data_IF_234199976400
#
_entry.id   IF_234199976400
#
_cell.length_a   1.000
_cell.length_b   1.000
_cell.length_c   1.000
_cell.angle_alpha   90.00
_cell.angle_beta   90.00
_cell.angle_gamma   90.00
#
_symmetry.space_group_name_H-M   'P 1'
#
loop_
_entity.id
_entity.type
_entity.pdbx_description
1 polymer ?
#
# COMPACT_ATOMS: atom_id res chain seq x y z
N UNK A 1 8.80 1.43 13.25
CA UNK A 1 9.60 2.70 12.53
C UNK A 1 8.07 2.79 12.09
N UNK A 2 6.95 2.61 11.38
CA UNK A 2 5.40 2.78 10.61
C UNK A 2 4.62 3.66 11.46
N UNK A 3 4.76 3.08 12.56
CA UNK A 3 3.89 3.75 14.08
C UNK A 3 4.47 4.89 14.46
N UNK A 4 6.24 5.13 13.98
CA UNK A 4 6.68 6.94 14.60
C UNK A 4 5.88 7.72 13.11
N UNK A 5 5.97 7.27 12.04
CA UNK A 5 5.99 8.19 10.77
C UNK A 5 4.20 8.63 11.20
N UNK A 6 3.59 7.50 11.24
CA UNK A 6 2.06 7.70 11.80
C UNK A 6 1.95 8.69 12.98
N UNK A 7 2.46 8.82 13.98
CA UNK A 7 2.63 9.78 14.95
C UNK A 7 3.12 11.21 14.12
N UNK A 8 3.91 11.39 13.74
CA UNK A 8 4.06 12.54 13.22
C UNK A 8 2.71 13.17 12.73
N UNK A 9 1.54 13.01 11.96
CA UNK A 9 0.53 12.77 11.72
C UNK A 9 -0.37 12.52 13.46
N UNK A 10 -0.31 11.77 13.45
CA UNK A 10 -1.43 11.41 14.76
C UNK A 10 -1.43 12.42 16.15
N UNK A 11 -0.23 12.98 15.97
CA UNK A 11 0.26 14.25 17.55
C UNK A 11 -0.59 15.57 16.76
N UNK A 12 -0.32 15.64 15.51
CA UNK A 12 -1.11 16.72 14.84
C UNK A 12 -2.95 17.27 15.45
N UNK A 13 -3.03 18.26 15.52
CA UNK A 13 -4.58 18.81 15.86
C UNK A 13 -5.33 18.76 14.47
N UNK A 14 -4.72 18.49 13.82
CA UNK A 14 -5.81 18.71 12.29
C UNK A 14 -6.86 17.44 12.15
N UNK A 15 -7.95 18.29 11.69
CA UNK A 15 -8.82 17.67 12.10
C UNK A 15 -8.94 16.63 10.71
N UNK A 16 -9.16 14.97 11.36
CA UNK A 16 -8.66 13.48 10.22
C UNK A 16 -7.12 13.31 10.09
N UNK A 17 -6.30 13.86 11.33
CA UNK A 17 -5.10 13.65 11.56
C UNK A 17 -5.08 13.15 13.00
N UNK A 18 -5.84 13.77 13.93
CA UNK A 18 -5.82 13.59 15.25
C UNK A 18 -6.56 12.02 15.59
N UNK A 19 -5.86 10.43 15.54
CA UNK A 19 -6.50 9.57 15.69
C UNK A 19 -5.47 8.96 16.35
N UNK A 20 -6.40 8.13 17.12
CA UNK A 20 -5.44 6.42 17.86
C UNK A 20 -5.48 5.75 16.85
N UNK A 21 -6.27 5.17 15.94
CA UNK A 21 -6.03 4.45 15.15
C UNK A 21 -4.58 4.24 13.94
N UNK A 22 -4.26 5.52 13.76
CA UNK A 22 -3.26 5.65 12.80
C UNK A 22 -1.81 4.61 13.04
N UNK A 23 -1.35 4.45 14.24
CA UNK A 23 -0.50 3.39 14.09
C UNK A 23 -0.62 2.42 13.95
N UNK A 24 -1.57 1.30 14.64
CA UNK A 24 -1.78 0.24 13.60
C UNK A 24 -1.88 0.20 12.31
N UNK A 25 -2.65 1.01 11.86
CA UNK A 25 -3.19 1.48 10.60
C UNK A 25 -2.35 1.85 9.35
N UNK A 26 -1.24 2.45 9.85
CA UNK A 26 -0.31 2.70 8.63
C UNK A 26 0.79 1.14 8.80
N UNK A 27 0.70 0.45 9.89
CA UNK A 27 1.85 -0.19 9.95
C UNK A 27 0.79 -1.45 9.04
N UNK A 28 -0.06 -1.37 8.87
CA UNK A 28 -0.97 -2.52 8.05
C UNK A 28 -0.90 -2.24 6.69
N UNK A 29 -0.99 -0.62 6.44
CA UNK A 29 -0.63 -0.74 5.07
C UNK A 29 0.57 -0.69 4.30
N UNK A 30 1.82 -0.39 5.28
CA UNK A 30 2.91 -0.47 4.98
C UNK A 30 2.84 -2.23 4.59
N UNK A 31 2.64 -3.24 5.48
CA UNK A 31 2.11 -4.40 5.13
C UNK A 31 1.74 -4.40 3.39
N UNK A 32 0.76 -3.98 3.91
CA UNK A 32 -0.32 -3.96 2.27
C UNK A 32 0.60 -3.49 1.03
N UNK A 33 0.95 -2.11 1.20
CA UNK A 33 1.98 -1.82 -0.05
C UNK A 33 3.41 -2.62 -0.14
N UNK A 34 4.10 -2.55 0.74
CA UNK A 34 5.11 -3.56 0.75
C UNK A 34 5.33 -4.89 0.13
N UNK A 35 3.65 -6.00 0.43
CA UNK A 35 3.34 -7.08 -0.34
C UNK A 35 3.27 -6.66 -1.66
N UNK A 36 2.67 -6.13 -2.14
CA UNK A 36 1.79 -6.01 -3.51
C UNK A 36 3.08 -5.35 -4.07
N UNK A 37 4.24 -4.48 -3.91
CA UNK A 37 5.38 -4.17 -4.26
C UNK A 37 6.35 -5.72 -4.54
N UNK A 38 6.05 -6.48 -3.47
CA UNK A 38 7.01 -7.75 -3.68
C UNK A 38 6.53 -8.19 -4.88
N UNK A 39 4.78 -8.32 -5.24
CA UNK A 39 3.94 -8.99 -5.92
C UNK A 39 5.01 -8.51 -7.63
N UNK A 40 4.89 -7.32 -7.76
CA UNK A 40 5.31 -6.31 -9.14
C UNK A 40 6.47 -6.39 -9.10
N UNK A 41 7.19 -7.00 -8.45
CA UNK A 41 8.94 -7.32 -8.65
C UNK A 41 9.44 -8.40 -8.70
N UNK A 42 8.59 -9.11 -7.98
CA UNK A 42 8.85 -11.09 -8.12
C UNK A 42 8.35 -11.38 -9.31
N UNK A 43 7.02 -10.92 -10.07
CA UNK A 43 6.75 -11.75 -11.25
C UNK A 43 7.50 -11.70 -12.27
N UNK A 44 8.05 -10.50 -12.76
CA UNK A 44 8.87 -10.04 -13.70
C UNK A 44 10.02 -11.13 -13.52
N UNK A 45 10.40 -10.48 -12.37
CA UNK A 45 12.17 -11.48 -11.75
C UNK A 45 12.00 -12.89 -12.05
N UNK A 46 10.74 -13.70 -11.72
CA UNK A 46 10.41 -14.99 -11.98
C UNK A 46 11.04 -15.62 -12.95
N UNK A 47 10.11 -14.87 -14.27
CA UNK A 47 10.52 -15.28 -15.75
C UNK A 47 11.98 -14.47 -16.06
N UNK A 48 12.20 -13.28 -15.92
CA UNK A 48 13.49 -12.86 -16.41
C UNK A 48 14.98 -13.57 -15.94
N UNK A 49 14.49 -14.32 -14.37
CA UNK A 49 15.85 -15.10 -14.41
C UNK A 49 15.54 -16.77 -14.14
N UNK A 50 14.30 -17.28 -14.53
CA UNK A 50 13.89 -18.36 -14.94
C UNK A 50 13.87 -18.88 -13.55
N UNK A 51 13.38 -18.08 -12.52
CA UNK A 51 13.33 -18.73 -10.97
C UNK A 51 11.97 -19.61 -10.87
N UNK A 52 10.94 -19.86 -11.96
CA UNK A 52 9.67 -20.65 -11.92
C UNK A 52 9.43 -21.70 -10.57
N UNK A 53 10.84 -22.86 -10.78
CA UNK A 53 11.14 -23.69 -9.67
C UNK A 53 11.01 -23.02 -8.40
N UNK A 54 11.77 -21.73 -8.06
CA UNK A 54 11.84 -21.84 -6.42
C UNK A 54 10.29 -20.86 -6.28
N UNK A 55 10.41 -19.73 -6.83
CA UNK A 55 8.93 -19.14 -6.72
C UNK A 55 7.93 -19.57 -7.39
N UNK A 56 7.28 -20.53 -6.45
CA UNK A 56 6.16 -21.45 -7.09
C UNK A 56 5.00 -20.72 -7.34
N UNK A 57 3.84 -21.04 -7.62
CA UNK A 57 1.99 -20.51 -7.48
C UNK A 57 2.39 -20.37 -6.07
N UNK A 58 2.44 -21.50 -5.49
CA UNK A 58 1.85 -21.54 -3.80
C UNK A 58 2.83 -20.11 -3.02
N UNK A 59 3.97 -19.94 -3.34
CA UNK A 59 4.41 -18.37 -2.79
C UNK A 59 3.52 -17.52 -3.64
N UNK A 60 2.92 -17.39 -4.40
CA UNK A 60 2.64 -16.21 -4.59
C UNK A 60 0.97 -16.10 -4.49
N UNK A 61 0.59 -17.45 -4.13
CA UNK A 61 -1.17 -17.47 -3.53
C UNK A 61 -0.65 -17.13 -2.27
N UNK A 62 -0.07 -17.39 -1.34
CA UNK A 62 0.24 -17.17 0.14
C UNK A 62 0.53 -15.72 0.04
N UNK A 63 1.54 -15.00 -0.74
CA UNK A 63 1.34 -13.18 -0.84
C UNK A 63 -0.02 -13.14 -1.30
N UNK A 64 -0.50 -13.42 -1.65
CA UNK A 64 -2.33 -13.05 -1.98
C UNK A 64 -2.93 -13.29 -0.76
N UNK A 65 -2.65 -14.23 0.08
CA UNK A 65 -3.67 -14.24 0.83
C UNK A 65 -3.42 -13.55 2.24
N UNK A 66 -2.11 -12.60 2.21
CA UNK A 66 -1.68 -11.87 3.36
C UNK A 66 -2.15 -10.35 2.77
N UNK A 67 -2.10 -10.57 1.52
CA UNK A 67 -2.73 -8.66 0.90
C UNK A 67 -4.16 -8.98 0.92
N UNK A 68 -5.12 -9.68 1.51
CA UNK A 68 -6.42 -10.15 1.74
C UNK A 68 -6.76 -9.64 3.30
N UNK A 69 -5.98 -10.42 3.59
CA UNK A 69 -5.91 -9.85 5.47
C UNK A 69 -5.51 -8.69 5.41
N UNK A 70 -4.05 -8.14 5.12
CA UNK A 70 -3.85 -6.37 5.36
C UNK A 70 -4.47 -5.79 4.98
N UNK A 71 -5.27 -6.08 3.14
CA UNK A 71 -6.60 -5.05 2.76
C UNK A 71 -7.83 -5.17 3.60
N UNK A 72 -8.14 -5.99 4.20
CA UNK A 72 -9.31 -6.07 5.55
C UNK A 72 -9.18 -5.30 6.62
N UNK A 73 -8.17 -5.60 7.50
CA UNK A 73 -7.17 -4.04 8.17
C UNK A 73 -7.86 -2.74 7.53
N UNK A 74 -7.01 -3.05 6.51
CA UNK A 74 -6.68 -1.49 6.49
C UNK A 74 -8.42 -0.92 5.64
N UNK A 75 -8.95 -1.38 5.01
CA UNK A 75 -10.54 -1.46 4.96
C UNK A 75 -11.52 -1.06 5.61
N UNK A 76 -10.79 -2.10 7.36
CA UNK A 76 -11.85 -1.56 8.63
C UNK A 76 -11.52 -0.60 9.18
N UNK A 77 -9.75 0.01 9.11
CA UNK A 77 -9.38 1.21 9.39
C UNK A 77 -10.24 2.15 8.94
N UNK A 78 -10.37 2.68 7.89
CA UNK A 78 -11.17 3.47 6.82
C UNK A 78 -12.69 3.05 7.52
N UNK A 79 -13.51 2.59 7.31
CA UNK A 79 -14.76 2.33 8.25
C UNK A 79 -14.82 2.90 9.56
N UNK A 80 -14.29 2.18 10.45
CA UNK A 80 -13.80 2.88 12.02
C UNK A 80 -13.32 4.60 11.94
N UNK A 81 -12.28 4.82 10.96
CA UNK A 81 -12.39 6.43 11.30
C UNK A 81 -13.73 7.32 10.48
N UNK A 82 -14.63 6.87 9.25
CA UNK A 82 -15.61 7.71 9.20
C UNK A 82 -16.63 7.33 10.04
N UNK A 83 -16.88 6.11 11.06
CA UNK A 83 -17.66 6.35 12.06
C UNK A 83 -17.52 6.82 13.41
N UNK A 84 -16.23 6.75 13.76
CA UNK A 84 -15.77 7.66 14.85
C UNK A 84 -15.86 9.13 14.11
N UNK A 85 -15.35 9.70 13.12
CA UNK A 85 -15.90 11.02 12.88
C UNK A 85 -17.29 11.28 12.79
N UNK A 86 -18.13 10.64 12.85
CA UNK A 86 -20.00 11.14 12.98
C UNK A 86 -19.83 10.78 14.14
N UNK A 87 -19.51 9.65 14.97
CA UNK A 87 -19.95 9.55 16.26
C UNK A 87 -19.58 10.60 17.27
N UNK A 88 -18.47 11.39 16.98
CA UNK A 88 -17.59 11.92 18.30
C UNK A 88 -17.92 13.47 18.03
N UNK A 89 -19.31 13.45 17.26
CA UNK A 89 -19.75 14.52 17.70
C UNK A 89 -18.77 16.01 17.02
N UNK A 90 -17.93 16.10 16.70
CA UNK A 90 -16.60 17.07 16.84
C UNK A 90 -17.36 17.71 14.83
N UNK A 91 -17.96 19.12 14.94
CA UNK A 91 -18.24 19.79 13.40
C UNK A 91 -17.12 19.44 12.54
N UNK A 92 -15.48 19.66 12.90
CA UNK A 92 -14.68 19.98 12.00
C UNK A 92 -14.68 18.55 11.35
N UNK A 93 -14.62 17.65 12.59
CA UNK A 93 -13.77 16.28 11.77
C UNK A 93 -15.04 15.95 10.86
N UNK A 94 -16.63 16.23 11.34
CA UNK A 94 -17.68 15.43 10.37
C UNK A 94 -17.46 16.11 9.26
N UNK A 95 -17.20 17.46 8.95
CA UNK A 95 -17.00 18.17 7.75
C UNK A 95 -15.85 17.89 6.73
N UNK A 96 -14.53 17.76 7.81
CA UNK A 96 -13.45 16.94 7.22
C UNK A 96 -13.56 16.01 6.27
N UNK A 97 -14.51 14.31 7.07
CA UNK A 97 -14.87 13.68 6.41
C UNK A 97 -15.93 13.25 5.51
N UNK A 98 -16.56 14.25 5.79
CA UNK A 98 -17.54 14.43 4.79
C UNK A 98 -16.73 14.99 3.40
N UNK A 99 -15.92 15.92 3.88
CA UNK A 99 -15.53 16.61 2.04
C UNK A 99 -14.54 15.86 1.94
N UNK A 100 -14.04 14.49 2.20
CA UNK A 100 -13.18 13.52 1.66
C UNK A 100 -13.83 12.88 0.99
N UNK A 101 -15.61 12.66 1.38
CA UNK A 101 -16.17 11.83 0.39
C UNK A 101 -16.77 12.37 -0.86
N UNK A 102 -17.18 14.05 -0.81
CA UNK A 102 -17.78 14.79 -1.27
C UNK A 102 -17.18 15.66 -1.98
N UNK A 103 -15.96 16.03 -1.69
CA UNK A 103 -15.37 17.66 -2.10
C UNK A 103 -14.40 17.32 -3.03
N UNK A 104 -13.67 17.81 -3.25
CA UNK A 104 -12.65 18.39 -4.63
C UNK A 104 -11.70 17.05 -4.95
N UNK A 105 -11.45 16.46 -3.66
CA UNK A 105 -10.81 15.50 -3.70
C UNK A 105 -11.41 13.90 -3.36
N UNK A 106 -12.30 14.38 -4.05
CA UNK A 106 -13.33 12.64 -3.57
C UNK A 106 -12.98 11.49 -4.75
N UNK A 107 -12.92 11.88 -5.55
CA UNK A 107 -12.27 11.17 -6.65
C UNK A 107 -10.93 10.56 -6.22
N UNK A 108 -10.01 11.06 -5.87
CA UNK A 108 -9.13 10.35 -4.99
C UNK A 108 -9.43 9.36 -3.70
N UNK A 109 -10.13 9.83 -3.17
CA UNK A 109 -10.91 9.19 -1.82
C UNK A 109 -11.49 7.53 -2.31
N UNK A 110 -12.35 7.60 -3.18
CA UNK A 110 -13.29 6.76 -3.88
C UNK A 110 -11.99 5.70 -4.70
N UNK A 111 -11.19 6.20 -5.40
CA UNK A 111 -10.11 5.19 -5.77
C UNK A 111 -9.57 4.18 -4.78
N UNK A 112 -9.22 5.36 -3.94
CA UNK A 112 -8.15 4.63 -2.33
C UNK A 112 -8.50 3.25 -2.10
N UNK A 113 -10.23 3.62 -1.85
CA UNK A 113 -11.46 2.78 -1.39
C UNK A 113 -11.08 1.25 -2.45
N UNK A 114 -11.55 1.91 -3.54
CA UNK A 114 -11.62 0.92 -4.74
C UNK A 114 -10.43 -0.57 -4.71
N UNK A 115 -9.11 0.85 -4.26
CA UNK A 115 -7.87 -0.24 -5.01
C UNK A 115 -7.47 -0.66 -3.47
N UNK A 116 -7.40 -0.23 -2.51
CA UNK A 116 -6.89 -0.81 -1.06
C UNK A 116 -8.04 -1.80 -0.20
N UNK A 117 -9.34 -1.47 -0.69
CA UNK A 117 -9.98 -2.42 0.29
C UNK A 117 -11.12 -3.41 -1.05
N UNK A 118 -11.48 -2.60 -2.26
CA UNK A 118 -12.38 -3.37 -3.24
C UNK A 118 -11.70 -4.58 -3.84
N UNK A 119 -10.69 -4.35 -4.49
CA UNK A 119 -9.98 -4.72 -5.51
C UNK A 119 -9.06 -6.02 -4.37
N UNK A 120 -8.41 -5.97 -3.72
CA UNK A 120 -8.21 -7.36 -3.04
C UNK A 120 -9.03 -8.22 -2.36
N UNK A 121 -10.57 -8.13 -2.26
CA UNK A 121 -11.41 -8.93 -2.37
C UNK A 121 -11.87 -10.00 -3.51
N UNK A 122 -11.26 -9.43 -4.59
CA UNK A 122 -11.05 -10.68 -5.89
C UNK A 122 -9.67 -11.51 -5.38
N UNK A 123 -8.74 -11.55 -4.83
CA UNK A 123 -7.95 -12.59 -4.47
C UNK A 123 -8.72 -13.49 -3.15
N UNK A 124 -10.01 -13.66 -2.99
CA UNK A 124 -10.49 -14.31 -2.16
C UNK A 124 -11.22 -15.43 -2.61
N UNK A 125 -11.36 -15.20 -4.46
CA UNK A 125 -11.31 -16.74 -5.41
C UNK A 125 -9.91 -17.02 -5.58
N UNK A 126 -9.40 -18.32 -5.48
CA UNK A 126 -8.90 -18.85 -5.64
C UNK A 126 -8.15 -19.02 -7.18
N UNK A 127 -9.28 -19.13 -8.39
CA UNK A 127 -8.67 -18.48 -9.86
C UNK A 127 -8.11 -17.12 -9.77
N UNK A 128 -8.31 -16.24 -9.31
CA UNK A 128 -7.56 -14.80 -9.52
C UNK A 128 -6.37 -14.84 -8.64
N UNK A 129 -6.40 -15.68 -7.20
CA UNK A 129 -4.88 -16.39 -6.66
C UNK A 129 -4.00 -16.41 -7.16
N UNK A 130 -4.41 -17.52 -8.09
CA UNK A 130 -3.50 -18.92 -8.93
C UNK A 130 -3.21 -18.09 -10.15
N UNK A 131 -3.58 -16.94 -10.71
CA UNK A 131 -3.32 -16.49 -11.52
C UNK A 131 -2.14 -15.05 -11.81
N UNK A 132 -1.16 -15.49 -12.33
CA UNK A 132 -0.06 -14.74 -12.35
C UNK A 132 -0.35 -12.97 -12.98
N UNK A 133 -1.16 -12.79 -13.98
CA UNK A 133 -1.86 -11.04 -14.83
C UNK A 133 -2.35 -10.78 -13.57
N UNK A 134 -3.53 -11.55 -12.86
CA UNK A 134 -4.30 -10.74 -12.06
C UNK A 134 -3.41 -10.73 -10.32
N UNK A 135 -2.85 -11.45 -9.86
CA UNK A 135 -1.68 -10.72 -9.04
C UNK A 135 -1.30 -9.61 -9.31
N UNK A 136 -0.31 -9.65 -10.39
CA UNK A 136 0.22 -8.69 -11.18
C UNK A 136 -0.48 -7.36 -11.28
N UNK A 137 -1.76 -7.70 -11.84
CA UNK A 137 -2.70 -6.08 -11.84
C UNK A 137 -3.26 -5.77 -10.82
N UNK A 138 -3.08 -6.35 -9.70
CA UNK A 138 -4.02 -6.17 -8.28
C UNK A 138 -3.02 -5.56 -7.33
N UNK A 139 -1.58 -5.91 -7.84
CA UNK A 139 -0.48 -5.40 -7.24
C UNK A 139 -0.13 -3.98 -7.53
N UNK A 140 -0.46 -3.58 -8.49
CA UNK A 140 -0.34 -2.28 -9.30
C UNK A 140 -1.09 -1.61 -8.91
N UNK A 141 -2.63 -2.10 -8.48
CA UNK A 141 -3.74 -1.44 -8.17
C UNK A 141 -3.75 -0.79 -6.62
N UNK A 142 -3.54 -2.10 -5.71
CA UNK A 142 -2.67 -1.79 -4.54
C UNK A 142 -1.61 -0.50 -4.31
N UNK A 143 -0.36 -0.46 -5.22
CA UNK A 143 -0.08 0.82 -4.81
C UNK A 143 -0.23 1.69 -4.88
N UNK A 144 -0.94 2.19 -6.01
CA UNK A 144 -2.04 2.74 -6.87
C UNK A 144 -2.85 3.64 -5.59
N UNK A 145 -3.57 2.83 -5.23
CA UNK A 145 -4.41 2.93 -4.19
C UNK A 145 -3.98 3.22 -2.62
N UNK A 146 -2.59 2.73 -2.15
CA UNK A 146 -2.01 3.28 -1.08
C UNK A 146 -0.77 4.20 -1.34
N UNK A 147 -0.66 4.99 -2.52
CA UNK A 147 -0.32 6.13 -2.68
C UNK A 147 -1.18 7.51 -2.60
N UNK A 148 -2.60 6.87 -2.98
CA UNK A 148 -3.91 8.51 -3.06
C UNK A 148 -3.95 8.12 -1.47
N UNK A 149 -3.79 6.82 -0.54
CA UNK A 149 -4.49 6.99 0.59
C UNK A 149 -3.54 7.91 1.88
N UNK A 150 -2.07 8.06 1.25
CA UNK A 150 -0.88 9.32 1.69
C UNK A 150 -1.59 10.37 1.48
N UNK A 151 -1.91 10.82 -0.15
CA UNK A 151 -2.28 11.76 -0.44
C UNK A 151 -3.88 12.37 0.52
N UNK A 152 -4.79 11.50 0.00
CA UNK A 152 -6.36 12.17 0.82
C UNK A 152 -6.04 11.88 2.42
N UNK A 153 -5.20 11.44 2.98
CA UNK A 153 -4.60 11.65 4.48
C UNK A 153 -3.69 13.08 4.82
N UNK A 154 -2.72 13.06 3.95
CA UNK A 154 -2.14 14.54 3.96
C UNK A 154 -2.73 15.81 3.39
N UNK A 155 -2.85 15.93 2.08
CA UNK A 155 -3.17 16.91 1.31
C UNK A 155 -4.94 17.10 1.11
N UNK A 156 -5.36 15.96 1.72
CA UNK A 156 -6.87 16.24 2.07
C UNK A 156 -7.53 17.00 3.18
N UNK A 157 -6.65 16.47 4.16
CA UNK A 157 -6.86 17.15 5.67
C UNK A 157 -6.36 18.48 5.89
N UNK A 158 -5.50 18.63 5.49
CA UNK A 158 -4.88 20.09 5.36
C UNK A 158 -6.03 21.23 4.70
N UNK A 159 -6.08 20.19 3.12
CA UNK A 159 -7.61 21.37 2.60
C UNK A 159 -8.68 21.47 3.07
N UNK A 160 -8.74 21.46 4.46
CA UNK A 160 -10.35 21.90 4.95
C UNK A 160 -9.85 21.37 6.63
N UNK A 161 -9.41 22.77 7.09
CA UNK A 161 -9.05 22.65 8.54
C UNK A 161 -10.32 23.64 9.33
N UNK A 162 -9.86 23.66 10.33
CA UNK A 162 -11.35 24.78 11.35
C UNK A 162 -11.05 25.34 10.94
N UNK A 163 -10.61 26.40 10.36
CA UNK A 163 -10.94 28.11 9.89
C UNK A 163 -10.88 28.35 8.33
N UNK A 164 -12.33 28.76 7.67
CA UNK A 164 -12.27 28.51 6.26
C UNK A 164 -11.12 29.79 5.45
N UNK A 165 -10.91 30.32 6.34
CA UNK A 165 -10.02 30.99 6.07
C UNK A 165 -8.46 30.64 5.12
N UNK A 166 -8.00 29.39 6.14
CA UNK A 166 -6.63 28.63 5.41
C UNK A 166 -7.35 28.09 4.35
N UNK A 167 -8.43 27.48 3.91
CA UNK A 167 -8.69 26.51 2.80
C UNK A 167 -8.30 26.85 1.97
N UNK A 168 -6.93 25.92 1.53
CA UNK A 168 -6.63 25.67 -0.14
C UNK A 168 -6.11 24.69 -0.61
N UNK A 169 -6.36 24.49 -2.05
CA UNK A 169 -6.76 23.66 -3.01
C UNK A 169 -4.91 23.20 -3.45
N UNK A 170 -4.37 22.17 -3.09
CA UNK A 170 -3.25 21.78 -4.32
C UNK A 170 -3.71 21.49 -5.15
N UNK A 171 -4.25 22.25 -6.37
CA UNK A 171 -4.46 21.76 -8.05
C UNK A 171 -3.72 20.61 -8.21
N UNK A 172 -2.20 21.09 -8.47
CA UNK A 172 -1.43 20.49 -9.15
C UNK A 172 0.21 20.27 -8.73
N UNK A 173 0.60 19.10 -8.82
CA UNK A 173 2.17 18.81 -8.52
C UNK A 173 3.01 19.86 -9.43
N UNK A 174 3.92 20.94 -9.09
CA UNK A 174 5.06 21.76 -10.06
C UNK A 174 6.02 20.11 -10.81
N UNK A 175 6.72 21.14 -11.82
CA UNK A 175 7.26 20.16 -12.68
C UNK A 175 8.80 19.30 -11.80
N UNK A 176 9.26 20.37 -10.72
CA UNK A 176 10.37 19.72 -9.55
C UNK A 176 9.81 18.24 -9.12
N UNK A 177 8.41 18.86 -8.32
CA UNK A 177 7.92 17.89 -7.54
C UNK A 177 7.64 16.75 -8.40
N UNK A 178 6.88 16.59 -9.77
CA UNK A 178 7.10 15.40 -10.54
C UNK A 178 8.62 14.72 -10.60
N UNK A 179 9.90 15.61 -11.21
CA UNK A 179 10.72 15.22 -11.39
C UNK A 179 12.01 14.63 -10.10
N UNK A 180 10.93 15.42 -8.77
CA UNK A 180 11.34 14.30 -7.50
C UNK A 180 11.42 13.21 -7.51
N UNK A 181 9.69 12.55 -7.58
CA UNK A 181 8.61 11.33 -8.17
C UNK A 181 9.67 10.65 -8.68
N UNK A 182 9.31 10.84 -10.00
CA UNK A 182 10.58 10.16 -11.10
C UNK A 182 11.81 9.75 -10.76
N UNK A 183 12.52 10.14 -10.32
CA UNK A 183 13.80 10.44 -9.45
C UNK A 183 13.85 9.37 -8.21
N UNK A 184 13.15 9.01 -7.71
CA UNK A 184 13.07 8.14 -6.26
C UNK A 184 12.86 7.14 -7.00
N UNK A 185 11.56 6.72 -7.73
CA UNK A 185 11.49 5.58 -8.91
C UNK A 185 12.75 5.29 -9.35
N UNK A 186 13.38 5.89 -10.41
CA UNK A 186 14.78 5.63 -10.95
C UNK A 186 15.80 5.28 -9.98
N UNK A 187 15.97 5.98 -9.09
CA UNK A 187 16.72 5.57 -7.77
C UNK A 187 16.56 4.13 -7.40
N UNK A 188 15.55 3.56 -7.09
CA UNK A 188 15.15 2.47 -6.31
C UNK A 188 15.24 1.22 -7.41
N UNK A 189 14.98 1.66 -8.40
CA UNK A 189 14.91 0.69 -9.74
C UNK A 189 16.47 0.76 -10.05
N UNK A 190 17.49 1.83 -10.22
CA UNK A 190 18.75 1.77 -10.31
C UNK A 190 19.90 0.78 -9.75
N UNK A 191 19.58 1.28 -7.86
CA UNK A 191 20.03 0.00 -7.07
C UNK A 191 19.72 -1.60 -7.00
N UNK A 192 18.07 -1.58 -6.94
CA UNK A 192 17.17 -2.48 -7.09
C UNK A 192 17.92 -3.31 -8.42
N UNK A 193 18.51 -3.15 -9.50
CA UNK A 193 18.47 -4.10 -10.52
C UNK A 193 20.21 -3.92 -10.57
N UNK A 194 21.22 -2.75 -10.09
CA UNK A 194 22.31 -3.16 -9.14
C UNK A 194 22.42 -4.75 -8.30
N UNK A 195 21.45 -4.23 -7.24
CA UNK A 195 21.55 -5.41 -6.44
C UNK A 195 21.46 -6.79 -7.00
N UNK A 196 20.48 -6.92 -8.32
CA UNK A 196 20.06 -8.02 -8.62
C UNK A 196 21.31 -8.63 -9.67
N UNK A 197 21.88 -7.95 -10.29
CA UNK A 197 22.89 -8.06 -10.98
C UNK A 197 24.04 -8.46 -10.29
N UNK A 198 24.54 -7.74 -9.04
CA UNK A 198 25.76 -7.88 -8.56
C UNK A 198 25.55 -9.04 -7.26
N UNK A 199 24.61 -9.52 -6.81
CA UNK A 199 24.20 -10.13 -5.78
C UNK A 199 23.30 -11.23 -5.37
N UNK A 200 23.42 -12.06 -5.12
CA UNK A 200 22.15 -13.35 -4.82
C UNK A 200 20.76 -12.26 -4.53
N UNK A 201 20.09 -13.17 -5.52
CA UNK A 201 18.99 -12.56 -4.99
C UNK A 201 17.51 -13.42 -4.19
N UNK A 202 18.54 -14.49 -4.07
CA UNK A 202 17.79 -15.56 -3.32
C UNK A 202 18.78 -16.27 -2.26
N UNK A 203 18.24 -16.60 -0.94
CA UNK A 203 18.81 -16.91 0.24
C UNK A 203 19.20 -18.49 -0.28
N UNK A 204 20.29 -18.47 -1.01
CA UNK A 204 20.93 -19.98 -1.35
C UNK A 204 21.35 -20.56 -0.07
N UNK A 205 21.41 -20.27 1.01
CA UNK A 205 21.34 -21.20 2.31
C UNK A 205 20.54 -21.67 3.00
N UNK A 206 18.99 -20.95 2.77
CA UNK A 206 17.77 -21.36 3.04
C UNK A 206 17.29 -22.37 2.26
N UNK A 207 17.46 -21.96 0.84
CA UNK A 207 16.84 -22.76 -0.12
C UNK A 207 17.83 -24.63 -0.31
N UNK A 208 18.91 -24.35 0.53
CA UNK A 208 19.46 -25.40 1.01
C UNK A 208 19.24 -26.34 1.72
N UNK A 209 18.82 -25.87 2.75
CA UNK A 209 18.05 -26.44 4.24
C UNK A 209 17.00 -27.14 3.77
N UNK A 210 15.82 -26.00 2.57
CA UNK A 210 14.99 -26.90 2.72
C UNK A 210 14.65 -28.25 1.69
N UNK A 211 15.78 -27.93 0.89
CA UNK A 211 16.12 -29.28 -0.39
C UNK A 211 16.22 -30.52 1.15
N UNK A 212 15.58 -31.91 0.64
CA UNK A 212 16.25 -33.00 1.43
C UNK A 212 17.65 -33.29 1.13
N UNK A 213 18.11 -33.88 1.79
CA UNK A 213 19.93 -33.92 1.72
C UNK A 213 19.81 -35.43 0.65
N UNK A 214 20.92 -35.04 -0.54
CA UNK A 214 21.31 -36.04 -1.18
C UNK A 214 21.65 -36.80 -0.77
N UNK A 215 20.82 -38.18 -1.11
CA UNK A 215 21.42 -39.51 -0.76
C UNK A 215 21.66 -40.30 -2.00
N UNK A 216 22.86 -40.78 -1.73
CA UNK A 216 23.63 -41.83 -2.97
C UNK A 216 22.70 -42.55 -2.96
N UNK A 217 22.22 -42.75 -4.47
CA UNK A 217 21.54 -43.86 -4.87
C UNK A 217 22.71 -45.24 -5.35
N UNK A 218 21.77 -45.88 -4.54
CA UNK A 218 22.22 -47.38 -4.24
C UNK A 218 22.25 -47.84 -5.24
#
# INVERSE_FOLDING_TARGET
MHSVVSWDFALGIVPGWHSTIFAPYFVAGAIHSGLAMVLVLLIPMRKIFRFENLITIDVLENIGKTIILTGLIVGYSYMVEHFIAWYGGGKAEQAQYMWRMTGYYSWCFWLMIVCNAVVPIALFFKKVRTSIPALFSIGILVLIGMWFERLVIIVGSEAHEYDPYSWGLYKYPSLVEWGILVGSFSLFFFLFLLFAKFLPTIAITEVKEAIPVPVRKK
#
